data_IF_443767138039
#
_entry.id   IF_443767138039
#
_cell.length_a   1.000
_cell.length_b   1.000
_cell.length_c   1.000
_cell.angle_alpha   90.00
_cell.angle_beta   90.00
_cell.angle_gamma   90.00
#
_symmetry.space_group_name_H-M   'P 1'
#
loop_
_entity.id
_entity.type
_entity.pdbx_description
1 polymer ?
#
# COMPACT_ATOMS: atom_id res chain seq x y z
N UNK A 1 -7.10 -11.25 7.49
CA UNK A 1 -7.45 -9.70 6.82
C UNK A 1 -6.69 -8.33 7.94
N UNK A 2 -7.49 -8.30 9.07
CA UNK A 2 -6.93 -7.03 9.77
C UNK A 2 -4.94 -7.07 9.46
N UNK A 3 -4.36 -8.05 10.05
CA UNK A 3 -3.16 -8.00 9.64
C UNK A 3 -2.54 -7.22 8.35
N UNK A 4 -3.52 -7.61 7.13
CA UNK A 4 -2.80 -7.22 5.52
C UNK A 4 -2.72 -5.24 6.28
N UNK A 5 -4.34 -4.95 6.10
CA UNK A 5 -4.77 -3.51 6.23
C UNK A 5 -3.88 -3.13 7.77
N UNK A 6 -3.48 -3.55 9.03
CA UNK A 6 -2.12 -2.99 10.29
C UNK A 6 -0.84 -3.08 9.19
N UNK A 7 -0.24 -4.02 8.66
CA UNK A 7 0.74 -3.97 7.87
C UNK A 7 0.69 -2.96 6.59
N UNK A 8 -0.37 -2.50 5.70
CA UNK A 8 -0.42 -1.62 4.91
C UNK A 8 0.04 -0.21 5.90
N UNK A 9 -0.81 0.06 7.09
CA UNK A 9 -0.41 1.43 8.12
C UNK A 9 1.10 1.77 8.40
N UNK A 10 1.96 -0.03 8.76
CA UNK A 10 3.15 0.32 9.03
C UNK A 10 3.76 0.84 8.20
N UNK A 11 3.56 0.55 7.23
CA UNK A 11 4.11 0.49 5.70
C UNK A 11 4.85 2.04 5.36
N UNK A 12 3.11 2.72 5.41
CA UNK A 12 2.82 3.89 5.08
C UNK A 12 3.38 5.37 6.07
N UNK A 13 3.48 4.74 7.48
CA UNK A 13 3.53 5.30 8.74
C UNK A 13 5.36 5.31 8.91
N UNK A 14 6.07 4.75 7.81
CA UNK A 14 7.79 4.94 8.06
C UNK A 14 8.55 6.12 7.69
N UNK A 15 9.34 6.50 8.33
CA UNK A 15 9.55 7.79 8.09
C UNK A 15 9.88 8.24 7.04
N UNK A 16 10.51 7.29 6.26
CA UNK A 16 10.85 7.78 4.55
C UNK A 16 9.28 8.30 4.16
N UNK A 17 8.27 7.92 4.08
CA UNK A 17 6.96 7.65 3.40
C UNK A 17 6.30 8.76 3.90
N UNK A 18 5.81 8.55 5.17
CA UNK A 18 4.70 8.96 6.20
C UNK A 18 3.71 9.98 5.41
N UNK A 19 2.55 8.84 4.62
CA UNK A 19 1.12 8.94 4.23
C UNK A 19 0.27 9.12 4.92
N UNK A 20 0.80 8.08 6.20
CA UNK A 20 -0.60 8.18 7.29
C UNK A 20 0.35 7.85 8.60
N UNK A 21 -0.26 8.00 9.60
CA UNK A 21 0.01 7.59 10.84
C UNK A 21 -1.22 7.92 11.75
N UNK A 22 -0.91 6.49 12.62
CA UNK A 22 -2.02 6.72 14.22
C UNK A 22 -2.31 7.28 14.60
N UNK A 23 -3.45 7.71 15.54
CA UNK A 23 -3.64 9.11 16.12
C UNK A 23 -2.62 9.00 17.20
N UNK A 24 -1.94 9.99 17.76
CA UNK A 24 -1.39 10.39 18.67
C UNK A 24 -1.63 11.29 19.75
N UNK A 25 -2.76 11.03 20.59
CA UNK A 25 -3.31 11.65 21.87
C UNK A 25 -2.03 12.27 22.95
N UNK A 26 -3.03 13.76 23.19
CA UNK A 26 -2.08 14.53 23.97
C UNK A 26 -1.60 14.11 24.94
N UNK A 27 -0.49 13.78 25.63
CA UNK A 27 0.14 12.98 26.58
C UNK A 27 0.59 11.98 26.06
N UNK A 28 0.39 11.07 25.03
CA UNK A 28 1.02 9.63 24.83
C UNK A 28 2.74 9.90 24.52
N UNK A 29 3.04 8.93 25.02
CA UNK A 29 4.80 8.93 25.02
C UNK A 29 4.93 7.81 23.85
N UNK A 30 5.44 8.37 22.97
CA UNK A 30 5.71 7.30 22.12
C UNK A 30 7.51 6.50 21.70
N UNK A 31 7.95 7.23 22.97
CA UNK A 31 9.20 6.01 23.28
C UNK A 31 9.63 6.80 24.59
N UNK A 32 10.46 6.16 25.66
CA UNK A 32 11.27 6.43 26.63
C UNK A 32 12.06 7.52 26.87
N UNK A 33 13.06 7.45 25.43
CA UNK A 33 14.08 8.16 25.18
C UNK A 33 14.48 8.97 23.87
N UNK A 34 12.90 8.90 23.02
CA UNK A 34 13.22 9.73 21.98
C UNK A 34 11.81 10.68 22.03
N UNK A 35 11.87 11.76 21.92
CA UNK A 35 10.75 12.45 22.44
C UNK A 35 10.04 12.53 20.77
N UNK A 36 10.42 12.46 19.79
CA UNK A 36 10.29 12.92 18.27
C UNK A 36 9.88 11.26 17.79
N UNK A 37 9.62 9.94 18.58
CA UNK A 37 9.11 8.78 18.02
C UNK A 37 7.79 8.73 18.41
N UNK A 38 6.89 8.66 16.67
CA UNK A 38 6.01 8.25 16.09
C UNK A 38 5.60 6.88 15.58
N UNK A 39 5.02 5.70 16.76
CA UNK A 39 5.11 4.74 15.95
C UNK A 39 3.69 4.02 15.79
N UNK A 40 3.08 3.08 14.78
CA UNK A 40 2.59 2.05 14.35
C UNK A 40 2.01 1.01 15.46
N UNK A 41 1.85 1.13 16.93
CA UNK A 41 1.99 0.19 17.88
C UNK A 41 0.57 -0.26 17.76
N UNK A 42 -0.41 0.25 17.66
CA UNK A 42 -1.83 -0.29 17.64
C UNK A 42 -2.30 -1.66 16.28
N UNK A 43 -1.21 -0.86 15.35
CA UNK A 43 -0.98 -2.02 14.16
C UNK A 43 -0.43 -3.24 14.37
N UNK A 44 0.98 -2.83 15.08
CA UNK A 44 1.92 -4.05 15.28
C UNK A 44 1.47 -4.97 16.09
N UNK A 45 0.37 -4.44 17.06
CA UNK A 45 -0.04 -5.47 17.77
C UNK A 45 -1.29 -6.00 17.44
N UNK A 46 -1.99 -5.37 16.25
CA UNK A 46 -2.61 -6.31 15.56
C UNK A 46 -2.40 -7.84 14.78
N UNK A 47 -0.82 -7.01 14.30
CA UNK A 47 -0.12 -8.40 13.24
C UNK A 47 0.17 -9.75 14.80
N UNK A 48 0.82 -8.86 15.34
CA UNK A 48 0.85 -10.18 16.55
C UNK A 48 -0.69 -10.92 16.89
N UNK A 49 -1.45 -10.31 17.69
CA UNK A 49 -2.71 -11.41 17.81
C UNK A 49 -3.09 -11.79 16.44
N UNK A 50 -3.16 -11.69 15.02
CA UNK A 50 -3.68 -12.26 14.47
C UNK A 50 -2.42 -13.55 13.96
N UNK A 51 -1.46 -13.45 14.11
CA UNK A 51 -0.74 -15.06 14.49
C UNK A 51 -1.17 -15.71 15.75
N UNK A 52 -1.62 -15.37 16.71
CA UNK A 52 -1.98 -16.21 17.84
C UNK A 52 -3.47 -16.79 17.09
N UNK A 53 -4.33 -16.00 17.23
CA UNK A 53 -5.74 -16.84 16.32
C UNK A 53 -5.71 -17.62 14.71
N UNK A 54 -4.44 -17.71 14.29
CA UNK A 54 -4.07 -18.36 13.21
C UNK A 54 -3.53 -19.58 13.82
N UNK A 55 -2.76 -19.59 15.01
CA UNK A 55 -2.45 -20.92 15.77
C UNK A 55 -3.24 -21.65 16.65
N UNK A 56 -4.72 -20.88 16.72
CA UNK A 56 -6.12 -21.28 17.51
C UNK A 56 -6.57 -22.45 16.16
N UNK A 57 -6.15 -22.12 14.49
CA UNK A 57 -7.26 -22.63 13.65
C UNK A 57 -6.64 -24.29 13.72
N UNK A 58 -5.81 -24.19 13.88
CA UNK A 58 -4.71 -25.90 13.43
C UNK A 58 -5.12 -26.52 15.00
N UNK A 59 -5.36 -26.19 16.12
CA UNK A 59 -5.73 -27.00 17.36
C UNK A 59 -7.34 -27.18 16.50
N UNK A 60 -8.51 -26.03 16.26
CA UNK A 60 -9.32 -26.43 16.02
C UNK A 60 -9.60 -27.41 14.84
N UNK A 61 -8.47 -27.39 13.79
CA UNK A 61 -8.42 -28.53 12.99
C UNK A 61 -8.39 -30.05 12.68
N UNK A 62 -7.42 -30.31 13.88
CA UNK A 62 -6.86 -31.39 14.52
C UNK A 62 -8.59 -32.10 15.44
N UNK A 63 -9.09 -30.83 16.02
CA UNK A 63 -10.96 -31.79 16.60
C UNK A 63 -11.36 -32.26 15.48
N UNK A 64 -11.35 -32.17 14.79
CA UNK A 64 -12.57 -33.19 13.67
C UNK A 64 -12.40 -34.35 14.05
N UNK A 65 -10.98 -35.02 13.59
CA UNK A 65 -11.33 -37.00 13.29
C UNK A 65 -11.24 -37.38 14.65
N UNK A 66 -12.55 -36.87 15.53
CA UNK A 66 -13.32 -37.83 16.95
C UNK A 66 -13.21 -39.49 16.34
N UNK A 67 -13.10 -40.18 17.48
CA UNK A 67 -13.29 -41.32 16.94
C UNK A 67 -15.02 -41.93 17.50
N UNK A 68 -15.23 -43.00 16.27
CA UNK A 68 -16.52 -43.33 16.81
C UNK A 68 -17.61 -42.45 17.05
N UNK A 69 -18.60 -42.91 17.72
CA UNK A 69 -19.60 -41.63 18.03
C UNK A 69 -19.55 -40.64 19.11
N UNK A 70 -18.07 -40.46 19.76
CA UNK A 70 -17.29 -39.45 20.06
C UNK A 70 -16.32 -39.63 20.86
N UNK A 71 -15.13 -38.78 21.23
CA UNK A 71 -14.28 -38.68 21.99
C UNK A 71 -14.19 -37.44 23.00
N UNK A 72 -13.62 -37.04 23.89
CA UNK A 72 -14.02 -35.67 24.47
C UNK A 72 -12.34 -35.39 24.34
N UNK A 73 -11.37 -35.45 23.37
CA UNK A 73 -10.11 -34.71 23.34
C UNK A 73 -10.55 -33.60 23.50
N UNK A 74 -11.27 -33.34 22.36
CA UNK A 74 -11.44 -31.72 21.76
C UNK A 74 -11.79 -30.57 23.20
N UNK A 75 -12.45 -30.95 23.85
CA UNK A 75 -13.20 -30.32 25.57
C UNK A 75 -12.32 -29.51 26.10
N UNK A 76 -11.31 -29.83 26.23
CA UNK A 76 -9.71 -29.34 27.06
C UNK A 76 -9.45 -28.33 25.98
N UNK A 77 -9.17 -28.30 24.38
CA UNK A 77 -8.31 -27.55 23.66
C UNK A 77 -9.37 -26.61 23.42
N UNK A 78 -10.38 -26.90 23.34
CA UNK A 78 -11.98 -25.97 23.03
C UNK A 78 -12.02 -25.17 24.06
N UNK A 79 -11.94 -25.58 25.42
CA UNK A 79 -11.77 -24.13 26.74
C UNK A 79 -10.86 -23.64 26.44
N UNK A 80 -9.58 -23.51 26.03
CA UNK A 80 -8.98 -22.19 25.64
C UNK A 80 -8.48 -21.51 24.43
N UNK A 81 -8.98 -22.46 23.22
CA UNK A 81 -8.88 -21.75 21.78
C UNK A 81 -10.66 -20.61 21.34
N UNK A 82 -11.49 -21.36 22.26
CA UNK A 82 -12.69 -20.61 21.90
C UNK A 82 -12.70 -19.53 22.85
N UNK A 83 -12.64 -19.03 24.10
CA UNK A 83 -12.76 -17.91 24.57
C UNK A 83 -11.81 -17.16 24.23
N UNK A 84 -10.39 -17.53 23.88
CA UNK A 84 -9.34 -16.71 23.78
C UNK A 84 -9.68 -16.64 22.47
N UNK A 85 -9.72 -16.81 21.19
CA UNK A 85 -9.73 -16.71 19.81
C UNK A 85 -11.23 -15.82 19.61
N UNK A 86 -12.27 -15.89 20.30
CA UNK A 86 -13.46 -14.52 20.52
C UNK A 86 -13.15 -13.15 20.68
N UNK A 87 -12.26 -13.44 22.26
CA UNK A 87 -12.28 -12.51 23.29
C UNK A 87 -10.77 -11.79 22.03
N UNK A 88 -10.28 -12.01 21.35
CA UNK A 88 -9.22 -11.78 20.44
C UNK A 88 -9.77 -11.14 19.77
N UNK A 89 -10.27 -11.90 18.93
CA UNK A 89 -10.94 -10.89 17.93
C UNK A 89 -12.52 -10.05 17.88
N UNK A 90 -12.95 -9.96 19.06
CA UNK A 90 -13.37 -8.14 19.28
C UNK A 90 -12.77 -7.59 19.86
N UNK A 91 -11.42 -7.55 20.63
CA UNK A 91 -10.49 -7.10 20.88
C UNK A 91 -10.06 -6.16 19.76
N UNK A 92 -9.57 -7.06 18.66
CA UNK A 92 -9.08 -6.49 17.16
C UNK A 92 -10.02 -5.99 16.48
N UNK A 93 -11.06 -6.23 16.06
CA UNK A 93 -11.85 -5.42 15.73
C UNK A 93 -12.37 -4.16 16.24
N UNK A 94 -12.45 -3.83 17.42
CA UNK A 94 -12.72 -2.66 18.33
C UNK A 94 -11.48 -1.58 18.05
N UNK A 95 -10.16 -2.21 18.83
CA UNK A 95 -8.98 -1.62 18.48
C UNK A 95 -8.66 -0.95 17.51
N UNK A 96 -8.93 -2.61 16.64
CA UNK A 96 -8.81 -1.54 14.57
C UNK A 96 -9.25 -0.71 14.15
N UNK A 97 -10.66 -0.46 14.04
CA UNK A 97 -11.63 0.16 13.47
C UNK A 97 -11.49 1.58 14.30
N UNK A 98 -10.87 1.86 15.49
CA UNK A 98 -10.32 2.85 16.60
C UNK A 98 -9.45 3.84 15.73
N UNK A 99 -8.47 2.70 15.59
CA UNK A 99 -7.34 3.16 14.61
C UNK A 99 -7.57 3.63 13.27
N UNK A 100 -8.61 3.46 12.67
CA UNK A 100 -8.71 3.64 11.09
C UNK A 100 -9.65 4.99 11.42
N UNK A 101 -10.36 5.15 12.10
CA UNK A 101 -11.15 6.04 12.59
C UNK A 101 -10.75 7.27 12.70
N UNK A 102 -9.36 7.70 13.64
CA UNK A 102 -8.39 8.27 14.22
C UNK A 102 -7.37 8.43 13.49
N UNK A 103 -6.86 7.49 11.94
CA UNK A 103 -5.86 7.72 11.37
C UNK A 103 -5.66 9.38 10.67
N UNK A 104 -4.45 9.45 10.96
CA UNK A 104 -3.94 10.91 10.49
C UNK A 104 -3.71 10.32 8.76
N UNK A 105 -3.86 11.27 8.02
CA UNK A 105 -3.54 11.23 6.40
C UNK A 105 -2.91 12.52 5.83
N UNK A 106 -2.03 12.20 5.34
CA UNK A 106 -1.06 13.58 4.87
C UNK A 106 -1.23 13.82 3.24
N UNK A 107 -1.96 14.03 2.67
CA UNK A 107 -2.14 14.38 1.44
C UNK A 107 -1.07 14.64 0.57
N UNK A 108 -0.22 15.90 1.08
CA UNK A 108 0.68 16.31 0.66
C UNK A 108 1.98 16.00 0.59
N UNK A 109 2.40 15.06 1.75
CA UNK A 109 3.25 13.41 1.58
C UNK A 109 3.03 13.20 0.15
N UNK A 110 1.67 12.00 0.54
CA UNK A 110 1.30 10.83 -0.82
C UNK A 110 1.68 12.19 -1.82
N UNK A 111 1.38 13.07 -2.67
CA UNK A 111 1.68 13.78 -3.30
C UNK A 111 3.26 14.34 -3.71
N UNK A 112 3.83 14.63 -2.51
CA UNK A 112 5.53 15.21 -2.89
C UNK A 112 5.84 13.51 -2.78
N UNK A 113 5.43 12.74 -2.44
CA UNK A 113 6.00 10.70 -2.89
C UNK A 113 6.21 10.73 -3.90
N UNK A 114 5.02 10.68 -4.65
CA UNK A 114 5.25 10.83 -5.98
C UNK A 114 5.91 11.32 -7.04
N UNK A 115 6.61 12.25 -6.78
CA UNK A 115 7.68 13.36 -6.98
C UNK A 115 9.21 12.17 -6.96
N UNK A 116 9.54 11.40 -5.81
CA UNK A 116 10.52 10.94 -5.56
C UNK A 116 10.89 9.84 -6.17
N UNK A 117 10.22 9.45 -7.14
CA UNK A 117 10.99 8.57 -8.76
C UNK A 117 11.56 9.70 -10.25
N UNK A 118 11.30 10.93 -9.82
CA UNK A 118 11.86 11.68 -10.71
C UNK A 118 11.04 11.75 -12.05
N UNK A 119 9.67 11.64 -11.66
CA UNK A 119 8.17 11.25 -12.93
C UNK A 119 8.69 9.86 -13.71
N UNK A 120 8.87 9.21 -12.96
CA UNK A 120 9.61 8.11 -14.07
C UNK A 120 8.34 6.70 -13.78
N UNK A 121 7.37 7.48 -12.96
CA UNK A 121 5.83 6.44 -12.99
C UNK A 121 5.13 7.03 -14.45
N UNK A 122 5.82 7.56 -15.08
CA UNK A 122 5.06 8.16 -16.30
C UNK A 122 5.44 7.74 -17.48
N UNK A 123 6.76 6.62 -17.28
CA UNK A 123 7.28 6.13 -18.52
C UNK A 123 6.75 5.24 -19.49
N UNK A 124 5.57 4.50 -18.65
CA UNK A 124 4.43 3.46 -19.70
C UNK A 124 4.14 4.80 -20.62
N UNK A 125 3.16 5.80 -20.02
CA UNK A 125 2.72 6.62 -20.65
C UNK A 125 3.29 7.01 -21.71
N UNK A 126 4.33 7.56 -21.89
CA UNK A 126 5.41 8.10 -23.00
C UNK A 126 5.47 6.81 -24.12
N UNK A 127 5.45 6.12 -23.33
CA UNK A 127 5.70 4.41 -24.12
C UNK A 127 4.59 4.17 -25.29
N UNK A 128 3.70 4.29 -24.42
CA UNK A 128 2.48 4.49 -25.16
C UNK A 128 1.96 5.62 -26.17
N UNK A 129 2.26 6.45 -25.92
CA UNK A 129 1.54 7.69 -26.84
C UNK A 129 3.24 7.63 -27.83
N UNK A 130 4.04 7.08 -27.69
CA UNK A 130 4.96 7.05 -28.90
C UNK A 130 4.36 5.64 -29.98
N UNK A 131 4.00 4.60 -29.28
CA UNK A 131 3.37 3.19 -30.27
C UNK A 131 1.81 4.25 -30.86
N UNK A 132 0.93 4.73 -30.27
CA UNK A 132 -0.08 5.28 -30.98
C UNK A 132 0.30 5.98 -31.62
N UNK A 133 1.34 6.86 -31.88
CA UNK A 133 2.10 7.40 -33.03
C UNK A 133 2.73 7.06 -34.76
N UNK A 134 2.35 5.50 -34.24
CA UNK A 134 3.65 4.74 -34.74
C UNK A 134 4.43 3.86 -34.98
N UNK A 135 5.15 4.19 -33.92
CA UNK A 135 6.37 3.11 -33.67
C UNK A 135 6.06 1.68 -33.09
N UNK A 136 6.92 1.07 -33.31
CA UNK A 136 6.38 -0.55 -33.23
C UNK A 136 6.87 -0.33 -31.30
N UNK A 137 6.10 -1.59 -30.64
CA UNK A 137 6.43 -1.68 -29.04
C UNK A 137 8.30 -1.11 -28.78
N UNK A 138 9.11 -2.45 -29.50
CA UNK A 138 10.42 -2.73 -29.28
C UNK A 138 10.76 -1.12 -29.87
N UNK A 139 11.16 -0.10 -30.62
CA UNK A 139 11.58 0.75 -30.57
C UNK A 139 10.74 2.18 -29.90
N UNK A 140 9.81 1.95 -29.50
CA UNK A 140 9.15 2.98 -28.04
C UNK A 140 10.21 2.12 -26.63
N UNK A 141 10.13 1.52 -26.78
CA UNK A 141 10.84 0.84 -25.48
C UNK A 141 12.69 1.08 -25.59
N UNK A 142 12.97 0.98 -26.50
CA UNK A 142 14.41 1.25 -27.14
C UNK A 142 14.65 2.74 -26.87
N UNK A 143 13.91 3.56 -26.91
CA UNK A 143 13.72 4.96 -26.98
C UNK A 143 13.64 5.36 -25.29
N UNK A 144 13.07 4.56 -24.36
CA UNK A 144 12.44 5.38 -24.11
C UNK A 144 13.10 4.62 -22.06
N UNK A 145 13.67 3.67 -22.45
CA UNK A 145 14.24 2.72 -21.42
C UNK A 145 15.91 3.53 -21.13
N UNK A 146 16.78 3.90 -22.12
CA UNK A 146 17.98 4.88 -21.82
C UNK A 146 17.88 6.33 -20.96
N UNK A 147 16.45 6.93 -21.32
CA UNK A 147 16.01 7.99 -20.24
C UNK A 147 15.74 8.08 -19.31
N UNK A 148 15.06 6.57 -18.99
CA UNK A 148 14.70 6.10 -17.28
C UNK A 148 15.88 5.36 -16.63
N UNK A 149 17.08 5.40 -17.36
CA UNK A 149 18.08 4.93 -17.17
C UNK A 149 19.22 6.07 -16.40
N UNK A 150 19.23 7.02 -17.23
CA UNK A 150 19.91 8.22 -16.87
C UNK A 150 19.13 8.98 -15.86
N UNK A 151 17.83 9.17 -15.90
CA UNK A 151 16.98 9.83 -14.73
C UNK A 151 17.52 9.22 -13.51
N UNK A 152 17.36 7.90 -13.31
CA UNK A 152 17.57 7.12 -11.99
C UNK A 152 19.28 7.35 -11.36
N UNK A 153 20.15 6.86 -12.70
CA UNK A 153 21.91 6.99 -12.03
C UNK A 153 22.17 8.84 -11.94
N UNK A 154 21.77 9.18 -12.58
CA UNK A 154 21.89 11.13 -12.59
C UNK A 154 20.87 11.84 -11.58
N UNK A 155 19.95 10.87 -10.69
CA UNK A 155 19.18 12.03 -10.43
C UNK A 155 18.30 13.08 -10.87
N UNK A 156 18.76 13.29 -11.92
CA UNK A 156 17.61 14.18 -12.89
C UNK A 156 16.42 13.90 -13.11
N UNK A 157 15.03 14.83 -13.95
CA UNK A 157 14.14 14.61 -13.94
C UNK A 157 14.32 13.84 -15.17
N UNK A 158 12.97 12.84 -15.68
CA UNK A 158 12.94 11.93 -16.41
C UNK A 158 12.00 12.86 -17.56
N UNK A 159 11.50 14.22 -17.46
CA UNK A 159 10.94 15.18 -18.61
C UNK A 159 11.64 15.82 -19.85
N UNK A 160 12.56 16.56 -18.95
CA UNK A 160 13.83 17.10 -19.31
C UNK A 160 14.13 16.44 -20.55
N UNK A 161 14.82 14.89 -20.26
CA UNK A 161 15.35 13.77 -20.88
C UNK A 161 14.66 13.58 -22.87
N UNK A 162 13.27 13.72 -22.38
CA UNK A 162 12.59 13.35 -23.29
C UNK A 162 12.57 14.40 -24.01
N UNK A 163 12.16 15.59 -23.49
CA UNK A 163 11.87 16.99 -24.16
C UNK A 163 13.56 17.38 -25.18
N UNK A 164 14.42 16.99 -24.92
CA UNK A 164 15.63 16.94 -25.30
C UNK A 164 16.28 16.40 -26.23
N UNK A 165 15.44 15.07 -26.47
CA UNK A 165 15.72 13.53 -27.65
C UNK A 165 15.04 14.38 -29.10
N UNK A 166 15.74 14.17 -29.37
CA UNK A 166 15.35 14.92 -31.17
C UNK A 166 14.10 13.79 -31.37
N UNK A 167 14.66 12.49 -31.24
CA UNK A 167 13.72 11.48 -31.95
C UNK A 167 12.54 11.50 -31.42
N UNK A 168 12.47 11.26 -29.87
CA UNK A 168 11.57 11.41 -29.24
C UNK A 168 10.45 13.01 -29.79
N UNK A 169 11.18 14.18 -29.92
CA UNK A 169 10.46 14.99 -29.91
C UNK A 169 9.96 15.09 -31.77
N UNK A 170 10.45 14.54 -32.72
CA UNK A 170 10.22 14.22 -33.94
C UNK A 170 8.77 13.75 -33.83
N UNK A 171 8.18 12.78 -32.63
CA UNK A 171 7.22 12.18 -33.08
C UNK A 171 6.08 12.59 -31.90
N UNK A 172 6.15 12.74 -30.84
CA UNK A 172 5.67 13.66 -29.59
C UNK A 172 5.65 14.96 -29.80
N UNK A 173 4.64 15.49 -29.69
CA UNK A 173 4.58 17.30 -29.46
C UNK A 173 4.65 17.62 -27.82
N UNK A 174 4.91 18.55 -27.65
CA UNK A 174 4.87 19.31 -25.72
C UNK A 174 3.25 19.07 -25.45
N UNK A 175 2.54 18.98 -25.89
CA UNK A 175 1.62 18.27 -25.70
C UNK A 175 0.94 17.23 -25.15
N UNK A 176 1.74 16.19 -26.29
CA UNK A 176 1.71 14.71 -26.28
C UNK A 176 2.39 14.44 -24.67
N UNK A 177 3.62 15.42 -24.75
CA UNK A 177 4.46 14.94 -23.10
C UNK A 177 3.48 15.49 -21.97
N UNK A 178 3.15 16.51 -22.22
CA UNK A 178 2.50 17.31 -20.93
C UNK A 178 1.19 16.34 -20.39
N UNK A 179 0.26 15.70 -21.52
CA UNK A 179 -1.07 14.78 -21.23
C UNK A 179 -0.39 13.54 -20.39
N UNK A 180 1.18 12.72 -21.31
CA UNK A 180 1.64 11.97 -20.47
C UNK A 180 2.09 12.05 -18.78
N UNK A 181 1.87 13.09 -18.45
CA UNK A 181 3.00 13.36 -16.93
C UNK A 181 1.49 13.96 -16.19
N UNK A 182 0.82 13.86 -16.64
CA UNK A 182 -0.43 13.83 -15.87
C UNK A 182 -1.36 13.21 -15.47
N UNK A 183 -1.29 13.13 -14.00
CA UNK A 183 -1.72 11.89 -12.54
C UNK A 183 -3.20 11.88 -12.91
N UNK A 184 -3.46 12.74 -13.21
CA UNK A 184 -5.43 12.96 -13.41
C UNK A 184 -5.59 11.73 -14.41
N UNK A 185 -5.32 11.21 -15.23
CA UNK A 185 -5.13 10.28 -16.23
C UNK A 185 -5.81 9.00 -15.09
N UNK A 186 -5.15 8.72 -13.85
CA UNK A 186 -5.10 7.85 -13.41
C UNK A 186 -6.16 7.38 -12.61
N UNK A 187 -7.12 8.62 -12.07
CA UNK A 187 -7.95 8.69 -11.62
C UNK A 187 -9.49 9.03 -12.40
N UNK A 188 -9.48 8.30 -13.37
CA UNK A 188 -10.19 8.51 -14.25
C UNK A 188 -11.74 7.79 -14.02
N UNK A 189 -10.77 6.52 -13.62
CA UNK A 189 -12.23 5.45 -13.30
C UNK A 189 -12.43 5.42 -11.65
N UNK A 190 -11.70 6.01 -10.91
CA UNK A 190 -11.96 6.29 -9.22
C UNK A 190 -13.76 5.89 -8.69
N UNK A 191 -14.58 7.15 -10.06
CA UNK A 191 -16.06 7.17 -9.74
C UNK A 191 -16.62 5.74 -9.85
N UNK A 192 -16.38 5.34 -11.29
CA UNK A 192 -16.97 3.62 -11.36
C UNK A 192 -16.65 2.70 -10.19
N UNK A 193 -15.64 2.69 -9.67
CA UNK A 193 -14.76 1.81 -8.47
C UNK A 193 -15.43 1.88 -7.66
N UNK A 194 -15.82 3.39 -7.18
CA UNK A 194 -16.42 3.40 -5.66
C UNK A 194 -18.21 3.04 -6.26
N UNK A 195 -18.86 3.10 -7.34
CA UNK A 195 -20.18 2.96 -7.96
C UNK A 195 -20.36 1.61 -7.05
N UNK A 196 -19.24 0.56 -8.22
CA UNK A 196 -19.29 -1.22 -7.99
C UNK A 196 -19.29 -1.56 -6.39
N UNK A 197 -18.60 -0.56 -5.58
CA UNK A 197 -18.39 -0.70 -3.99
C UNK A 197 -19.36 -0.45 -3.43
N UNK A 198 -20.46 0.19 -3.59
CA UNK A 198 -21.90 0.88 -3.14
C UNK A 198 -21.54 2.09 -2.47
N UNK A 199 -20.23 2.40 -2.62
CA UNK A 199 -19.85 4.07 -2.01
C UNK A 199 -20.10 5.63 -2.78
N UNK A 200 -21.15 5.33 -3.67
CA UNK A 200 -21.44 6.38 -4.55
C UNK A 200 -22.35 7.07 -4.02
#
# INVERSE_FOLDING_TARGET
>A
SVEKFATEIRGLQKSETREVEEGFAKGQKGSSAMPHKRNPIGSENMAGLARVIRGHMVTAYENVSLWHERDISHSSAERIILPDSTTLLNYMLNRFSNIVRNLTVFPENMKRNMDATLGLIYSQRVLLKLIDKGLSREEAYDLVQPKTAIAWDEQTAFRPLLEEDEKIMSILSKDDIEEAFDYNYHLRNVDEIFERVGLA
#
